data_IF_645662092813
#
_entry.id   IF_645662092813
#
_cell.length_a   1.000
_cell.length_b   1.000
_cell.length_c   1.000
_cell.angle_alpha   90.00
_cell.angle_beta   90.00
_cell.angle_gamma   90.00
#
_symmetry.space_group_name_H-M   'P 1'
#
loop_
_entity.id
_entity.type
_entity.pdbx_description
1 polymer ?
#
# COMPACT_ATOMS: atom_id res chain seq x y z
N UNK A 1 3.44 17.13 27.91
CA UNK A 1 3.07 15.07 27.06
C UNK A 1 2.82 15.59 25.54
N UNK A 2 3.38 15.28 24.71
CA UNK A 2 2.78 15.31 23.49
C UNK A 2 1.91 13.85 23.49
N UNK A 3 0.73 14.21 22.87
CA UNK A 3 -0.70 12.98 22.69
C UNK A 3 -0.20 12.51 21.39
N UNK A 4 0.33 11.39 21.94
CA UNK A 4 0.46 10.25 20.38
C UNK A 4 -0.52 9.86 19.71
N UNK A 5 -0.39 9.60 18.34
CA UNK A 5 -1.36 9.44 17.29
C UNK A 5 -2.45 8.08 18.10
N UNK A 6 -1.90 7.44 18.91
CA UNK A 6 -2.82 6.22 19.80
C UNK A 6 -3.64 6.86 20.49
N UNK A 7 -3.74 8.08 21.41
CA UNK A 7 -4.37 9.02 22.24
C UNK A 7 -5.69 9.52 21.54
N UNK A 8 -5.98 9.15 20.22
CA UNK A 8 -6.98 9.98 19.64
C UNK A 8 -8.21 8.76 19.01
N UNK A 9 -9.39 8.76 20.09
CA UNK A 9 -10.41 7.93 19.27
C UNK A 9 -10.56 7.03 18.29
N UNK A 10 -10.39 6.46 17.69
CA UNK A 10 -10.63 5.58 16.28
C UNK A 10 -11.55 6.57 15.72
N UNK A 11 -12.56 6.68 16.56
CA UNK A 11 -13.94 7.34 15.24
C UNK A 11 -13.64 8.30 15.17
N UNK A 12 -12.89 8.92 15.81
CA UNK A 12 -12.68 10.43 15.41
C UNK A 12 -11.54 10.67 14.09
N UNK A 13 -10.62 9.88 13.82
CA UNK A 13 -10.17 8.76 12.69
C UNK A 13 -10.98 9.07 11.58
N UNK A 14 -11.92 7.92 11.80
CA UNK A 14 -12.91 7.97 10.96
C UNK A 14 -13.67 8.98 10.21
N UNK A 15 -14.34 9.92 11.45
CA UNK A 15 -14.87 11.23 11.00
C UNK A 15 -13.86 12.02 10.12
N UNK A 16 -12.74 12.17 10.42
CA UNK A 16 -12.07 13.12 9.56
C UNK A 16 -11.31 12.21 8.34
N UNK A 17 -11.42 11.37 8.19
CA UNK A 17 -11.13 10.59 6.88
C UNK A 17 -12.23 10.71 6.01
N UNK A 18 -13.53 10.68 6.86
CA UNK A 18 -14.57 10.91 5.77
C UNK A 18 -14.39 12.15 5.15
N UNK A 19 -14.55 13.14 6.27
CA UNK A 19 -14.78 14.94 6.40
C UNK A 19 -13.47 15.33 4.83
N UNK A 20 -12.16 14.77 5.13
CA UNK A 20 -11.11 14.97 3.96
C UNK A 20 -11.65 14.62 2.29
N UNK A 21 -12.43 12.81 2.78
CA UNK A 21 -12.66 11.93 1.15
C UNK A 21 -13.43 13.18 0.58
N UNK A 22 -14.81 13.69 1.40
CA UNK A 22 -15.63 14.39 1.09
C UNK A 22 -15.64 15.75 0.28
N UNK A 23 -14.38 16.14 1.06
CA UNK A 23 -13.77 17.90 0.80
C UNK A 23 -12.69 17.81 0.03
N UNK A 24 -11.21 17.20 -0.37
CA UNK A 24 -10.66 17.11 -1.21
C UNK A 24 -10.87 16.31 -2.48
N UNK A 25 -10.61 16.64 -3.36
CA UNK A 25 -10.75 16.03 -4.91
C UNK A 25 -9.72 14.82 -5.02
N UNK A 26 -9.94 13.75 -5.41
CA UNK A 26 -9.09 12.62 -5.82
C UNK A 26 -7.86 12.87 -6.84
N UNK A 27 -7.29 12.40 -6.74
CA UNK A 27 -6.16 12.48 -8.11
C UNK A 27 -6.79 11.17 -9.35
N UNK A 28 -7.17 11.51 -9.98
CA UNK A 28 -6.99 10.76 -10.97
C UNK A 28 -6.33 10.27 -12.24
N UNK A 29 -6.19 9.12 -11.99
CA UNK A 29 -5.23 8.92 -13.12
C UNK A 29 -5.78 8.54 -14.69
N UNK A 30 -5.28 8.91 -15.47
CA UNK A 30 -6.27 8.24 -16.47
C UNK A 30 -5.18 7.13 -17.26
N UNK A 31 -5.93 6.04 -17.83
CA UNK A 31 -5.41 4.75 -17.96
C UNK A 31 -6.44 4.19 -18.39
N UNK A 32 -6.09 3.29 -19.49
CA UNK A 32 -6.71 2.48 -20.34
C UNK A 32 -6.81 0.85 -19.38
N UNK A 33 -6.09 0.46 -18.64
CA UNK A 33 -6.36 -0.68 -17.86
C UNK A 33 -6.20 -0.12 -16.59
N UNK A 34 -7.63 0.21 -15.73
CA UNK A 34 -8.14 0.70 -14.69
C UNK A 34 -8.39 -1.23 -13.68
N UNK A 35 -7.77 -0.68 -12.14
CA UNK A 35 -8.32 -1.74 -11.31
C UNK A 35 -9.32 -1.06 -10.10
N UNK A 36 -9.84 -1.36 -9.56
CA UNK A 36 -10.67 -0.68 -7.94
C UNK A 36 -10.18 -2.14 -7.10
N UNK A 37 -10.32 -0.90 -5.80
CA UNK A 37 -10.29 -1.91 -4.56
C UNK A 37 -11.23 -1.24 -3.23
N UNK A 38 -11.53 -1.95 -2.66
CA UNK A 38 -12.43 -1.66 -1.67
C UNK A 38 -11.74 -1.65 0.34
N UNK A 39 -11.13 -0.37 0.44
CA UNK A 39 -10.82 -0.51 1.42
C UNK A 39 -11.99 -0.68 2.96
N UNK A 40 -12.36 -1.28 3.26
CA UNK A 40 -13.53 -2.07 4.38
C UNK A 40 -13.20 -1.57 6.03
N UNK A 41 -13.97 -0.61 6.57
CA UNK A 41 -13.84 -0.29 7.54
C UNK A 41 -15.06 -0.73 8.80
N UNK A 42 -14.31 -1.16 9.71
CA UNK A 42 -15.31 -1.90 10.72
C UNK A 42 -15.47 -1.03 11.91
N UNK A 43 -16.21 -0.73 12.71
CA UNK A 43 -16.49 -0.32 14.09
C UNK A 43 -16.48 -1.76 15.35
N UNK A 44 -15.59 -2.26 15.76
CA UNK A 44 -15.77 -3.32 17.08
C UNK A 44 -15.87 -2.42 18.45
N UNK A 45 -16.25 -3.66 19.60
CA UNK A 45 -15.88 -2.81 21.21
C UNK A 45 -16.82 -1.90 20.98
N UNK A 46 -18.39 -1.68 20.24
CA UNK A 46 -19.17 -0.69 20.98
C UNK A 46 -20.54 -1.60 21.57
N UNK A 47 -20.81 -0.78 22.81
CA UNK A 47 -22.16 -1.27 23.43
C UNK A 47 -23.62 -1.37 22.24
N UNK A 48 -23.77 -0.22 21.77
CA UNK A 48 -24.42 -0.45 20.92
C UNK A 48 -24.09 0.33 19.30
N UNK A 49 -25.10 0.24 17.98
CA UNK A 49 -24.67 0.72 16.81
C UNK A 49 -26.16 1.90 16.81
N UNK A 50 -25.75 3.17 16.75
CA UNK A 50 -27.10 3.48 16.25
C UNK A 50 -27.39 3.83 15.29
N UNK A 51 -28.90 4.23 15.09
CA UNK A 51 -29.32 4.12 13.38
C UNK A 51 -28.60 4.57 12.58
N UNK A 52 -28.33 4.21 11.47
CA UNK A 52 -27.74 5.50 10.80
C UNK A 52 -28.68 5.27 9.51
N UNK A 53 -29.00 6.58 9.26
CA UNK A 53 -30.49 7.52 8.54
C UNK A 53 -29.51 6.90 7.38
N UNK A 54 -30.44 6.64 6.30
CA UNK A 54 -30.38 6.48 4.72
C UNK A 54 -30.12 7.93 3.80
N UNK A 55 -29.45 8.16 3.39
CA UNK A 55 -29.47 9.39 2.38
C UNK A 55 -29.40 9.15 1.21
N UNK A 56 -30.26 10.22 0.50
CA UNK A 56 -29.94 10.00 -0.84
C UNK A 56 -29.26 10.95 -1.63
N UNK A 57 -28.69 11.90 -1.36
CA UNK A 57 -27.38 13.12 -1.67
C UNK A 57 -26.21 13.01 -1.01
N UNK A 58 -25.43 12.98 -1.51
CA UNK A 58 -23.47 13.10 -0.92
C UNK A 58 -23.86 14.53 0.04
N UNK A 59 -24.51 15.40 0.33
CA UNK A 59 -24.54 15.90 1.20
C UNK A 59 -24.91 15.25 2.88
N UNK A 60 -26.49 15.00 2.29
CA UNK A 60 -27.06 14.15 3.21
C UNK A 60 -26.40 12.81 4.01
N UNK A 61 -25.61 12.56 3.30
CA UNK A 61 -24.45 11.24 3.52
C UNK A 61 -23.83 11.77 4.64
N UNK A 62 -22.94 13.16 3.92
CA UNK A 62 -22.08 13.97 5.05
C UNK A 62 -22.56 14.18 6.55
N UNK A 63 -23.49 14.41 6.59
CA UNK A 63 -24.21 14.81 7.57
C UNK A 63 -24.81 13.68 8.40
N UNK A 64 -25.63 12.97 8.07
CA UNK A 64 -26.11 11.08 8.52
C UNK A 64 -24.61 10.79 8.96
N UNK A 65 -23.44 10.26 8.28
CA UNK A 65 -22.04 10.05 8.93
C UNK A 65 -21.68 11.01 9.98
N UNK A 66 -21.46 12.24 9.92
CA UNK A 66 -20.94 13.03 11.15
C UNK A 66 -22.02 12.54 12.43
N UNK A 67 -23.55 12.41 12.47
CA UNK A 67 -24.46 12.44 13.13
C UNK A 67 -24.34 11.08 14.08
N UNK A 68 -23.46 10.10 13.38
CA UNK A 68 -23.48 8.25 12.86
C UNK A 68 -22.33 8.54 14.05
N UNK A 69 -21.30 9.32 13.72
CA UNK A 69 -20.06 8.93 14.17
C UNK A 69 -19.84 9.51 15.55
N UNK A 70 -20.59 11.02 15.41
CA UNK A 70 -20.50 11.73 16.79
C UNK A 70 -21.42 11.10 18.07
N UNK A 71 -22.16 10.02 17.66
CA UNK A 71 -22.73 9.41 18.65
C UNK A 71 -21.73 8.92 20.04
N UNK A 72 -21.98 9.19 21.02
CA UNK A 72 -21.58 9.14 22.36
C UNK A 72 -20.99 7.19 22.59
N UNK A 73 -21.83 6.52 22.05
CA UNK A 73 -21.91 5.56 22.35
C UNK A 73 -20.50 4.49 21.30
N UNK A 74 -20.43 5.02 20.22
CA UNK A 74 -18.92 4.95 19.32
C UNK A 74 -17.90 5.46 19.77
N UNK A 75 -18.09 5.73 21.36
CA UNK A 75 -16.45 6.79 21.55
C UNK A 75 -15.57 5.93 21.98
N UNK A 76 -16.10 4.40 22.59
CA UNK A 76 -15.21 3.74 22.54
C UNK A 76 -14.64 2.46 21.56
N UNK A 77 -15.54 2.45 20.31
CA UNK A 77 -15.44 1.93 19.57
C UNK A 77 -13.65 1.81 19.08
N UNK A 78 -13.37 0.55 18.73
CA UNK A 78 -11.98 0.48 17.71
C UNK A 78 -12.71 0.04 16.40
N UNK A 79 -11.65 0.61 15.46
CA UNK A 79 -11.53 0.85 13.79
C UNK A 79 -10.40 -0.82 13.61
N UNK A 80 -11.60 -1.17 12.73
CA UNK A 80 -10.75 -2.04 12.03
C UNK A 80 -10.59 -1.78 10.40
N UNK A 81 -9.89 -2.53 9.80
CA UNK A 81 -9.56 -2.35 8.87
C UNK A 81 -9.69 -4.04 8.07
N UNK A 82 -10.47 -4.08 6.74
CA UNK A 82 -10.01 -5.64 6.21
C UNK A 82 -8.87 -5.68 5.30
N UNK A 83 -8.63 -6.42 5.02
CA UNK A 83 -7.39 -7.35 4.29
C UNK A 83 -7.62 -8.45 3.50
N UNK A 84 -7.07 -8.39 2.35
CA UNK A 84 -6.88 -10.20 2.16
C UNK A 84 -5.26 -11.00 1.60
N UNK A 85 -5.33 -11.98 1.82
CA UNK A 85 -3.89 -12.63 1.37
C UNK A 85 -4.62 -13.30 -0.52
N UNK A 86 -4.17 -12.95 -1.61
CA UNK A 86 -4.12 -13.17 -2.80
C UNK A 86 -3.88 -14.47 -2.73
N UNK A 87 -4.88 -15.47 -2.96
CA UNK A 87 -4.30 -17.15 -3.51
C UNK A 87 -2.75 -17.44 -4.49
N UNK A 88 -2.19 -18.15 -4.31
CA UNK A 88 -1.20 -18.46 -5.41
C UNK A 88 -1.67 -19.02 -6.56
N UNK A 89 -1.07 -18.48 -7.87
CA UNK A 89 -1.73 -18.64 -8.92
C UNK A 89 0.27 -18.67 -10.01
N UNK A 90 0.41 -19.30 -10.31
CA UNK A 90 1.57 -19.77 -11.17
C UNK A 90 2.26 -18.63 -12.40
N UNK A 91 0.80 -17.97 -12.86
CA UNK A 91 0.41 -16.59 -13.71
C UNK A 91 0.51 -15.22 -12.97
N UNK A 92 0.12 -15.32 -11.78
CA UNK A 92 -0.20 -14.11 -10.98
C UNK A 92 1.00 -13.80 -10.24
N UNK A 93 2.16 -12.40 -10.95
CA UNK A 93 3.13 -11.70 -10.31
C UNK A 93 2.77 -11.51 -8.62
N UNK A 94 1.48 -11.11 -8.51
CA UNK A 94 0.87 -10.71 -7.31
C UNK A 94 0.45 -11.71 -6.28
N UNK A 95 0.59 -13.02 -6.39
CA UNK A 95 0.81 -14.37 -5.94
C UNK A 95 0.87 -14.10 -4.32
N UNK A 96 0.16 -14.30 -3.67
CA UNK A 96 0.15 -14.31 -2.39
C UNK A 96 0.52 -13.08 -1.30
N UNK A 97 0.26 -12.03 -2.19
CA UNK A 97 0.14 -10.86 -1.47
C UNK A 97 -0.79 -9.98 -0.57
N UNK A 98 -0.50 -9.67 0.29
CA UNK A 98 -1.16 -9.03 1.46
C UNK A 98 -1.83 -7.90 0.78
N UNK A 99 -3.28 -7.28 0.67
CA UNK A 99 -3.55 -6.18 -0.16
C UNK A 99 -5.93 -6.01 0.31
N UNK A 100 -6.09 -5.50 -0.50
CA UNK A 100 -7.73 -5.22 -0.23
C UNK A 100 -8.66 -6.03 -1.54
N UNK A 101 -9.54 -6.52 -0.89
CA UNK A 101 -10.63 -7.01 -1.82
C UNK A 101 -10.68 -6.36 -3.36
N UNK A 102 -10.40 -6.81 -4.55
CA UNK A 102 -10.49 -5.73 -5.23
C UNK A 102 -10.01 -6.87 -6.74
N UNK A 103 -10.04 -6.00 -7.90
CA UNK A 103 -9.83 -6.58 -9.33
C UNK A 103 -9.92 -5.72 -9.97
N UNK A 104 -9.82 -6.29 -11.50
CA UNK A 104 -9.91 -5.33 -12.89
C UNK A 104 -11.12 -5.15 -13.22
N UNK A 105 -11.28 -3.74 -13.61
CA UNK A 105 -12.63 -2.83 -14.26
C UNK A 105 -12.82 -3.87 -15.92
N UNK A 106 -14.34 -4.57 -15.39
CA UNK A 106 -14.76 -5.16 -16.55
C UNK A 106 -15.82 -4.33 -17.16
N UNK A 107 -16.31 -4.42 -18.72
CA UNK A 107 -16.85 -3.38 -19.29
C UNK A 107 -18.54 -3.65 -18.94
N UNK A 108 -18.85 -4.25 -18.32
CA UNK A 108 -19.55 -4.06 -18.00
C UNK A 108 -20.17 -3.00 -16.91
N UNK A 109 -18.87 -2.82 -15.96
CA UNK A 109 -18.83 -2.63 -14.68
C UNK A 109 -19.28 -0.55 -14.91
N UNK A 110 -19.97 -0.34 -14.12
CA UNK A 110 -20.80 1.13 -14.42
C UNK A 110 -19.62 2.55 -14.08
N UNK A 111 -18.50 2.07 -13.19
CA UNK A 111 -17.60 2.90 -12.37
C UNK A 111 -16.87 2.21 -11.66
N UNK A 112 -15.39 2.26 -11.69
CA UNK A 112 -14.51 2.00 -10.54
C UNK A 112 -15.17 1.07 -9.54
N UNK A 113 -16.05 1.80 -8.40
CA UNK A 113 -16.67 2.20 -7.65
C UNK A 113 -17.52 1.08 -7.88
N UNK A 114 -18.33 0.54 -8.93
CA UNK A 114 -18.91 -0.61 -9.07
C UNK A 114 -17.96 -1.85 -9.46
N UNK A 115 -16.81 -1.79 -9.75
CA UNK A 115 -15.99 -2.66 -9.68
C UNK A 115 -15.32 -3.00 -8.39
N UNK A 116 -15.22 -2.43 -7.29
CA UNK A 116 -14.45 -2.47 -6.29
C UNK A 116 -15.99 -3.75 -5.78
N UNK A 117 -17.17 -2.68 -5.42
CA UNK A 117 -18.20 -3.53 -5.14
C UNK A 117 -18.44 -4.95 -5.53
N UNK A 118 -18.27 -5.12 -6.69
CA UNK A 118 -18.63 -6.47 -7.48
C UNK A 118 -17.12 -7.46 -7.00
N UNK A 119 -16.15 -7.14 -7.32
CA UNK A 119 -15.01 -7.91 -6.73
C UNK A 119 -14.68 -8.18 -5.25
N UNK A 120 -15.38 -7.11 -4.49
CA UNK A 120 -15.57 -7.56 -3.17
C UNK A 120 -16.41 -8.92 -2.74
N UNK A 121 -17.70 -8.64 -3.48
CA UNK A 121 -18.95 -9.10 -3.07
C UNK A 121 -18.37 -11.02 -3.58
N UNK A 122 -17.68 -11.11 -5.20
CA UNK A 122 -16.87 -12.15 -5.51
C UNK A 122 -16.00 -12.91 -4.82
N UNK A 123 -15.19 -12.39 -3.82
CA UNK A 123 -13.74 -12.53 -3.51
C UNK A 123 -13.89 -12.90 -2.10
N UNK A 124 -15.39 -12.45 -1.29
CA UNK A 124 -15.77 -12.30 -0.10
C UNK A 124 -16.86 -12.65 0.54
N UNK A 125 -18.12 -12.84 -0.58
CA UNK A 125 -19.36 -12.73 -0.02
C UNK A 125 -19.88 -11.02 0.61
N UNK A 126 -19.47 -10.33 0.11
CA UNK A 126 -19.49 -9.21 1.18
C UNK A 126 -20.17 -8.21 0.07
N UNK A 127 -21.22 -7.96 0.91
CA UNK A 127 -22.32 -6.75 -0.16
C UNK A 127 -21.79 -5.43 0.29
N UNK A 128 -21.18 -4.35 -0.33
CA UNK A 128 -21.01 -3.45 0.25
C UNK A 128 -21.79 -2.31 -0.05
N UNK A 129 -23.38 -2.85 -0.88
CA UNK A 129 -24.46 -1.91 -0.83
C UNK A 129 -25.08 -2.09 0.12
N UNK A 130 -24.84 -3.05 0.97
CA UNK A 130 -25.51 -3.63 2.01
C UNK A 130 -25.09 -3.37 3.38
N UNK A 131 -25.45 -2.45 4.23
CA UNK A 131 -24.98 -2.06 6.10
C UNK A 131 -23.56 -1.69 5.42
N UNK A 132 -23.28 -0.88 4.76
CA UNK A 132 -22.03 -0.50 4.55
C UNK A 132 -22.26 1.25 3.85
N UNK A 133 -21.49 2.46 3.99
CA UNK A 133 -21.67 3.38 3.47
C UNK A 133 -20.09 3.74 2.72
N UNK A 134 -20.15 4.14 1.14
CA UNK A 134 -18.53 4.88 0.95
C UNK A 134 -19.11 6.03 1.47
N UNK A 135 -17.57 6.53 1.60
CA UNK A 135 -16.53 7.24 2.21
C UNK A 135 -15.84 8.38 1.37
N UNK A 136 -15.78 7.15 0.48
CA UNK A 136 -14.99 8.23 -1.01
C UNK A 136 -14.02 7.43 -1.36
N UNK A 137 -13.41 8.22 -2.34
CA UNK A 137 -11.76 7.63 -3.08
C UNK A 137 -10.88 8.14 -2.59
N UNK A 138 -9.91 7.45 -2.32
CA UNK A 138 -8.22 7.89 -2.59
C UNK A 138 -8.12 8.08 -4.15
N UNK A 139 -6.65 8.86 -3.59
CA UNK A 139 -6.18 9.25 -4.96
C UNK A 139 -5.64 7.62 -5.52
N UNK A 140 -5.73 7.59 -6.94
CA UNK A 140 -5.59 6.51 -7.87
C UNK A 140 -3.79 6.46 -7.90
N UNK A 141 -3.61 4.93 -7.44
CA UNK A 141 -2.36 4.77 -7.35
C UNK A 141 -1.64 4.03 -9.07
N UNK A 142 -0.70 4.35 -9.48
CA UNK A 142 -0.54 4.10 -10.47
C UNK A 142 1.02 2.95 -10.63
N UNK A 143 0.48 1.93 -10.84
CA UNK A 143 1.16 0.38 -11.08
C UNK A 143 2.43 0.44 -11.98
N UNK A 144 3.67 0.68 -11.61
CA UNK A 144 4.58 0.89 -12.31
C UNK A 144 5.85 -0.57 -12.46
N UNK A 145 5.87 -0.78 -13.61
CA UNK A 145 7.21 -1.73 -13.68
C UNK A 145 8.40 -1.23 -14.04
N UNK A 146 8.97 -1.90 -13.74
CA UNK A 146 10.69 -0.96 -13.84
C UNK A 146 10.90 -1.15 -14.77
N UNK A 147 11.15 -0.25 -15.91
CA UNK A 147 11.60 -0.31 -17.75
C UNK A 147 10.46 -0.42 -18.84
N UNK A 148 9.07 -0.87 -17.83
CA UNK A 148 7.60 -0.56 -18.97
C UNK A 148 6.88 0.28 -18.80
N UNK A 149 6.97 1.83 -17.63
CA UNK A 149 6.06 2.39 -17.92
C UNK A 149 5.12 2.01 -16.93
N UNK A 150 3.95 2.84 -16.98
CA UNK A 150 2.37 2.47 -16.03
C UNK A 150 2.00 1.33 -16.72
N UNK A 151 1.64 0.21 -16.05
CA UNK A 151 0.61 -1.14 -16.69
C UNK A 151 -0.80 -1.29 -16.39
N UNK A 152 -1.12 0.01 -15.27
CA UNK A 152 -2.46 0.49 -14.89
C UNK A 152 -2.51 1.49 -13.91
N UNK A 153 -3.59 2.03 -13.80
CA UNK A 153 -4.20 2.79 -12.72
C UNK A 153 -4.85 1.45 -11.57
N UNK A 154 -4.97 2.05 -10.31
CA UNK A 154 -5.79 1.44 -9.36
C UNK A 154 -6.67 2.35 -8.18
N UNK A 155 -7.78 2.30 -8.17
CA UNK A 155 -9.04 3.16 -7.95
C UNK A 155 -8.90 2.51 -6.36
N UNK A 156 -8.80 3.22 -5.33
CA UNK A 156 -9.54 2.88 -3.70
C UNK A 156 -10.05 3.89 -3.03
N UNK A 157 -11.56 2.29 -3.08
CA UNK A 157 -12.72 3.42 -2.79
C UNK A 157 -12.76 2.27 -0.95
N UNK A 158 -12.85 3.85 -0.56
CA UNK A 158 -13.48 3.67 1.49
C UNK A 158 -14.62 3.49 1.80
N UNK A 159 -15.21 2.41 2.54
CA UNK A 159 -16.40 1.93 2.72
C UNK A 159 -16.15 1.54 4.76
N UNK A 160 -17.30 2.13 5.33
CA UNK A 160 -17.56 2.19 6.52
C UNK A 160 -19.01 1.16 6.65
N UNK A 161 -18.98 0.01 7.38
CA UNK A 161 -19.98 -0.52 8.23
C UNK A 161 -20.47 0.53 9.12
N UNK A 162 -21.88 0.26 8.92
CA UNK A 162 -23.07 1.32 9.84
C UNK A 162 -23.90 0.22 10.19
N UNK A 163 -23.85 -1.25 10.37
CA UNK A 163 -24.56 -2.14 10.74
C UNK A 163 -24.10 -3.07 12.23
N UNK A 164 -24.61 -3.35 12.98
CA UNK A 164 -23.93 -3.60 14.53
C UNK A 164 -23.30 -5.24 13.77
N UNK A 165 -24.01 -6.16 13.09
CA UNK A 165 -23.56 -7.01 13.33
C UNK A 165 -22.76 -7.35 11.15
N UNK A 166 -21.46 -7.85 11.70
CA UNK A 166 -21.01 -7.79 10.43
C UNK A 166 -21.14 -9.02 9.83
N UNK A 167 -21.34 -9.10 8.23
CA UNK A 167 -21.50 -10.34 7.35
C UNK A 167 -20.31 -11.55 7.82
N UNK A 168 -20.74 -13.16 7.94
CA UNK A 168 -19.72 -13.70 7.60
C UNK A 168 -19.06 -13.60 6.33
N UNK A 169 -17.80 -13.78 6.19
CA UNK A 169 -17.39 -13.49 4.73
C UNK A 169 -16.94 -14.88 4.59
N UNK A 170 -17.30 -15.19 2.64
CA UNK A 170 -17.38 -16.45 2.51
C UNK A 170 -16.02 -15.90 1.37
N UNK A 171 -14.57 -16.40 1.89
CA UNK A 171 -13.42 -16.46 0.68
C UNK A 171 -13.45 -17.57 -0.44
N UNK A 172 -13.28 -16.73 -1.61
CA UNK A 172 -13.45 -17.50 -2.73
C UNK A 172 -12.21 -18.67 -3.41
N UNK A 173 -11.63 -18.84 -4.34
CA UNK A 173 -10.84 -19.64 -4.91
C UNK A 173 -9.82 -18.41 -5.02
N UNK A 174 -9.93 -17.35 -5.28
CA UNK A 174 -8.92 -16.07 -5.72
C UNK A 174 -8.53 -15.73 -4.37
N UNK A 175 -8.83 -16.32 -3.23
CA UNK A 175 -8.49 -15.52 -1.96
C UNK A 175 -8.17 -16.67 -0.87
N UNK A 176 -7.10 -16.60 -0.50
CA UNK A 176 -6.61 -17.85 0.57
C UNK A 176 -6.44 -17.20 2.03
N UNK A 177 -7.20 -16.28 1.88
CA UNK A 177 -7.50 -15.79 3.59
C UNK A 177 -7.66 -13.97 3.48
N UNK A 178 -8.74 -13.90 4.49
CA UNK A 178 -9.03 -12.67 4.77
C UNK A 178 -8.99 -12.44 6.30
N UNK A 179 -8.42 -10.99 6.51
CA UNK A 179 -8.20 -10.77 8.10
C UNK A 179 -8.74 -9.38 8.42
N UNK A 180 -9.42 -9.23 9.69
CA UNK A 180 -9.71 -8.07 9.84
C UNK A 180 -8.92 -7.53 10.96
N UNK A 181 -7.84 -6.42 10.67
CA UNK A 181 -6.50 -5.86 10.95
C UNK A 181 -7.09 -4.34 11.77
N UNK A 182 -6.51 -4.64 13.35
CA UNK A 182 -6.63 -3.59 14.21
C UNK A 182 -6.53 -1.92 13.49
N UNK A 183 -6.79 -0.79 13.62
CA UNK A 183 -6.22 0.37 12.99
C UNK A 183 -5.37 0.83 14.14
N UNK A 184 -5.07 0.72 15.20
CA UNK A 184 -4.32 1.25 16.10
C UNK A 184 -2.95 0.26 16.06
N UNK A 185 -3.06 -0.61 15.25
CA UNK A 185 -1.87 -1.62 15.19
C UNK A 185 -1.38 -0.75 13.84
N UNK A 186 -1.78 0.12 12.81
CA UNK A 186 -1.45 1.04 12.13
C UNK A 186 -0.46 2.41 12.36
N UNK A 187 -1.62 2.38 13.59
CA UNK A 187 -1.19 3.94 13.86
C UNK A 187 0.38 3.38 14.89
N UNK A 188 0.34 2.45 15.31
CA UNK A 188 1.27 2.29 16.33
C UNK A 188 2.64 2.26 15.54
N UNK A 189 2.37 2.25 14.10
CA UNK A 189 3.65 1.95 13.23
C UNK A 189 3.55 3.40 12.16
N UNK A 190 3.20 3.98 12.76
CA UNK A 190 3.59 5.45 12.02
C UNK A 190 5.07 5.97 12.91
N UNK A 191 6.03 6.38 12.63
CA UNK A 191 7.41 6.73 13.05
C UNK A 191 7.35 8.41 12.38
N UNK A 192 8.01 9.43 13.43
CA UNK A 192 8.65 10.64 13.44
C UNK A 192 9.81 10.99 13.53
N UNK A 193 10.41 11.38 12.76
CA UNK A 193 10.34 10.98 10.73
C UNK A 193 10.58 9.67 10.62
N UNK A 194 9.88 9.43 9.71
CA UNK A 194 10.19 7.90 8.56
C UNK A 194 11.47 7.52 8.65
N UNK A 195 12.07 6.80 9.77
CA UNK A 195 12.92 6.05 9.96
C UNK A 195 13.68 5.36 8.67
N UNK A 196 14.77 4.99 8.38
CA UNK A 196 15.46 4.05 8.03
C UNK A 196 15.39 2.56 8.51
N UNK A 197 14.89 1.70 7.53
CA UNK A 197 15.23 0.48 7.87
C UNK A 197 15.70 0.18 9.66
N UNK A 198 14.68 0.07 10.15
CA UNK A 198 14.24 -0.37 11.81
C UNK A 198 14.13 -1.60 11.80
N UNK A 199 14.20 -2.77 12.86
CA UNK A 199 13.64 -3.92 12.95
C UNK A 199 12.39 -3.83 13.31
N UNK A 200 11.68 -2.60 13.51
CA UNK A 200 9.95 -2.52 13.12
C UNK A 200 9.31 -2.57 11.99
N UNK A 201 10.49 -2.37 10.54
CA UNK A 201 10.00 -2.28 9.33
C UNK A 201 10.76 -3.09 8.91
N UNK A 202 10.24 -4.52 8.26
CA UNK A 202 11.29 -4.71 7.30
C UNK A 202 11.31 -5.22 6.20
N UNK A 203 12.51 -5.48 5.32
CA UNK A 203 12.26 -5.16 4.27
C UNK A 203 12.26 -6.54 2.65
N UNK A 204 11.53 -6.54 1.78
CA UNK A 204 11.55 -7.34 0.66
C UNK A 204 12.95 -6.82 -0.47
N UNK A 205 14.20 -7.63 -0.82
CA UNK A 205 15.02 -7.50 -1.43
C UNK A 205 15.01 -8.18 -3.00
N UNK A 206 14.77 -6.84 -3.78
CA UNK A 206 14.28 -7.46 -5.50
C UNK A 206 15.86 -7.22 -6.24
N UNK A 207 16.65 -7.95 -6.28
CA UNK A 207 17.47 -7.80 -7.57
C UNK A 207 17.30 -7.14 -8.57
N UNK A 208 17.89 -6.03 -8.70
CA UNK A 208 17.63 -4.80 -10.17
C UNK A 208 17.91 -5.65 -11.35
N UNK A 209 19.05 -6.74 -11.40
CA UNK A 209 18.95 -7.63 -12.76
C UNK A 209 18.79 -8.26 -13.01
N UNK A 210 17.64 -8.60 -11.92
CA UNK A 210 16.44 -10.08 -12.25
C UNK A 210 15.13 -8.94 -12.78
N UNK A 211 14.66 -7.69 -12.51
CA UNK A 211 14.54 -7.04 -13.18
C UNK A 211 14.33 -6.08 -14.44
N UNK A 212 15.76 -6.19 -15.22
CA UNK A 212 15.65 -5.36 -15.77
C UNK A 212 16.13 -6.23 -17.07
N UNK A 213 17.16 -7.41 -16.99
CA UNK A 213 16.97 -8.31 -17.73
C UNK A 213 16.75 -9.63 -18.03
N UNK A 214 16.38 -10.69 -18.91
CA UNK A 214 16.15 -11.95 -18.84
C UNK A 214 16.28 -13.08 -18.46
N UNK A 215 15.59 -13.65 -17.63
CA UNK A 215 16.67 -15.20 -17.01
C UNK A 215 16.75 -15.92 -17.96
N UNK A 216 17.29 -16.17 -19.15
CA UNK A 216 17.82 -16.44 -19.98
C UNK A 216 19.39 -15.92 -20.33
N UNK A 217 19.65 -14.98 -19.91
CA UNK A 217 21.09 -14.30 -20.10
C UNK A 217 21.89 -15.35 -19.53
N UNK A 218 23.08 -15.20 -19.91
CA UNK A 218 24.47 -16.18 -19.92
C UNK A 218 24.49 -15.95 -17.98
N UNK A 219 24.40 -17.37 -17.30
CA UNK A 219 24.49 -17.22 -15.43
C UNK A 219 25.57 -15.98 -15.09
N UNK A 220 26.74 -16.46 -15.52
CA UNK A 220 27.87 -15.71 -15.59
C UNK A 220 27.54 -13.83 -15.33
N UNK A 221 27.17 -13.54 -16.34
CA UNK A 221 26.83 -12.20 -16.72
C UNK A 221 25.87 -12.28 -16.23
N UNK A 222 24.91 -12.28 -15.65
CA UNK A 222 23.63 -12.42 -14.67
C UNK A 222 24.17 -12.01 -12.98
N UNK A 223 25.24 -12.99 -12.78
CA UNK A 223 25.54 -13.06 -11.25
C UNK A 223 26.17 -11.85 -11.50
N UNK A 224 27.59 -11.66 -12.33
CA UNK A 224 28.19 -10.20 -12.08
C UNK A 224 26.65 -9.13 -12.24
N UNK A 225 26.53 -8.58 -12.96
CA UNK A 225 25.35 -7.94 -12.90
C UNK A 225 24.63 -8.02 -11.95
N UNK A 226 24.24 -9.08 -11.37
CA UNK A 226 23.27 -9.23 -10.04
C UNK A 226 24.36 -8.23 -8.50
N UNK A 227 25.55 -8.53 -8.71
CA UNK A 227 26.73 -8.03 -7.85
C UNK A 227 26.84 -6.38 -8.12
N UNK A 228 26.96 -5.94 -9.15
CA UNK A 228 26.89 -4.28 -9.80
C UNK A 228 25.80 -3.52 -9.71
N UNK A 229 24.72 -4.11 -9.96
CA UNK A 229 23.39 -3.48 -9.83
C UNK A 229 23.09 -3.68 -8.63
N UNK A 230 22.96 -4.47 -7.70
CA UNK A 230 22.56 -4.85 -6.30
C UNK A 230 21.60 -5.05 -6.22
N UNK A 231 20.45 -4.40 -5.04
CA UNK A 231 19.60 -4.84 -4.49
C UNK A 231 17.87 -3.91 -4.43
N UNK A 232 17.10 -3.75 -4.69
CA UNK A 232 16.21 -2.54 -4.18
C UNK A 232 15.56 -3.19 -2.94
N UNK A 233 15.70 -2.62 -1.72
CA UNK A 233 14.77 -2.80 -0.55
C UNK A 233 13.56 -2.26 -0.58
N UNK A 234 12.29 -2.72 -0.69
CA UNK A 234 11.18 -2.42 -0.53
C UNK A 234 10.62 -2.61 1.30
N UNK A 235 9.95 -1.27 1.47
CA UNK A 235 9.64 -1.32 2.84
C UNK A 235 8.38 -2.32 3.17
N UNK A 236 8.28 -3.20 4.34
CA UNK A 236 7.16 -3.81 4.60
C UNK A 236 7.21 -3.81 5.95
N UNK A 237 5.26 -3.20 6.23
CA UNK A 237 4.76 -3.08 7.32
C UNK A 237 4.19 -4.49 7.98
N UNK A 238 5.05 -5.55 8.84
CA UNK A 238 3.97 -6.41 9.01
C UNK A 238 3.06 -5.81 10.07
N UNK A 239 1.70 -6.31 10.13
CA UNK A 239 0.48 -6.72 10.60
C UNK A 239 0.24 -7.80 11.79
N UNK A 240 -0.18 -7.33 12.65
CA UNK A 240 -0.47 -9.17 13.59
C UNK A 240 -1.56 -9.70 13.16
N UNK A 241 -1.31 -10.78 12.79
CA UNK A 241 -2.46 -12.08 12.42
C UNK A 241 -3.10 -12.19 13.52
N UNK A 242 -4.80 -12.31 13.56
CA UNK A 242 -5.33 -12.43 14.97
C UNK A 242 -6.52 -13.62 13.94
N UNK A 243 -6.44 -15.63 14.86
CA UNK A 243 -7.37 -16.20 14.11
C UNK A 243 -8.81 -15.42 13.97
N UNK A 244 -9.46 -15.19 15.59
CA UNK A 244 -10.73 -14.58 15.90
C UNK A 244 -11.08 -13.86 14.69
N UNK A 245 -10.05 -12.82 13.66
CA UNK A 245 -10.81 -12.05 12.82
C UNK A 245 -10.59 -12.86 11.56
N UNK A 246 -10.19 -13.93 11.30
CA UNK A 246 -9.43 -14.11 10.16
C UNK A 246 -10.20 -15.36 10.11
N UNK A 247 -10.53 -15.59 8.36
CA UNK A 247 -11.53 -16.43 7.36
C UNK A 247 -10.25 -16.95 6.74
N UNK A 248 -10.30 -18.47 6.59
CA UNK A 248 -9.32 -19.12 5.72
C UNK A 248 -9.95 -19.99 4.66
N UNK A 249 -9.13 -19.83 3.94
CA UNK A 249 -9.98 -21.32 2.15
C UNK A 249 -9.50 -22.23 3.06
N UNK A 250 -10.34 -23.25 3.36
CA UNK A 250 -10.49 -24.77 3.75
C UNK A 250 -9.37 -25.33 2.61
N UNK A 251 -9.51 -25.39 1.49
CA UNK A 251 -8.86 -25.77 0.16
C UNK A 251 -7.26 -25.52 1.05
N UNK A 252 -7.11 -24.11 1.35
CA UNK A 252 -5.02 -24.25 2.20
C UNK A 252 -4.70 -24.42 3.01
N UNK A 253 -5.66 -25.16 3.71
CA UNK A 253 -5.66 -25.50 5.09
C UNK A 253 -5.11 -26.96 5.28
N UNK A 254 -5.37 -27.86 4.25
CA UNK A 254 -4.53 -29.16 4.23
C UNK A 254 -3.09 -28.84 3.63
N UNK A 255 -2.33 -27.84 3.46
CA UNK A 255 -1.02 -27.43 3.05
C UNK A 255 -0.18 -26.78 3.46
N UNK A 256 0.48 -26.73 4.62
CA UNK A 256 1.27 -25.69 5.42
C UNK A 256 1.03 -24.11 5.17
N UNK A 257 1.43 -23.79 6.45
CA UNK A 257 1.42 -22.54 6.64
C UNK A 257 2.50 -21.71 6.04
N UNK A 258 3.40 -21.83 5.46
CA UNK A 258 4.33 -21.51 5.23
C UNK A 258 5.12 -21.83 3.73
N UNK A 259 4.22 -21.55 2.76
CA UNK A 259 4.35 -21.75 1.01
C UNK A 259 4.88 -20.95 0.16
N UNK A 260 6.15 -20.91 -0.09
CA UNK A 260 7.12 -19.97 -0.81
C UNK A 260 7.13 -19.68 -2.58
N UNK A 261 6.41 -17.62 -2.60
CA UNK A 261 7.03 -17.72 -3.86
C UNK A 261 8.24 -17.02 -3.84
N UNK A 262 8.67 -17.94 -4.80
CA UNK A 262 10.32 -18.01 -5.44
C UNK A 262 11.76 -17.44 -4.32
N UNK A 263 11.48 -19.17 -3.53
CA UNK A 263 12.78 -19.80 -2.74
C UNK A 263 13.02 -18.20 -1.70
N UNK A 264 12.21 -17.14 -1.50
CA UNK A 264 13.19 -15.93 -1.04
C UNK A 264 12.31 -15.09 -0.04
N UNK A 265 10.63 -14.75 -0.56
CA UNK A 265 9.71 -14.28 0.18
C UNK A 265 8.56 -14.38 0.14
N UNK A 266 8.38 -14.39 2.09
CA UNK A 266 7.00 -14.74 2.39
C UNK A 266 5.97 -13.71 2.83
N UNK A 267 4.61 -13.97 2.54
CA UNK A 267 3.84 -12.77 2.57
C UNK A 267 2.96 -13.12 3.79
N UNK A 268 2.96 -13.97 4.51
CA UNK A 268 1.99 -14.12 5.54
C UNK A 268 3.01 -15.21 6.40
N UNK A 269 3.28 -14.98 7.72
CA UNK A 269 3.47 -16.01 8.84
C UNK A 269 2.38 -16.35 9.40
N UNK A 270 2.25 -17.86 10.67
CA UNK A 270 1.41 -17.82 11.72
C UNK A 270 1.17 -16.38 12.84
N UNK A 271 2.02 -15.27 12.57
CA UNK A 271 1.78 -14.43 13.46
C UNK A 271 1.68 -13.16 12.85
N UNK A 272 2.08 -12.63 11.32
CA UNK A 272 2.22 -11.91 10.97
C UNK A 272 1.80 -11.62 9.54
N UNK A 273 1.25 -10.79 9.08
CA UNK A 273 0.94 -10.39 7.61
C UNK A 273 1.97 -9.54 7.02
N UNK A 274 2.77 -9.50 6.17
CA UNK A 274 3.47 -8.84 5.21
C UNK A 274 2.92 -7.40 4.60
N UNK A 275 2.78 -6.46 4.87
CA UNK A 275 2.34 -5.17 4.19
C UNK A 275 2.94 -4.69 3.17
N UNK A 276 2.72 -4.83 2.11
CA UNK A 276 4.24 -4.00 1.13
C UNK A 276 3.41 -3.02 -0.09
N UNK A 277 4.20 -2.42 -0.78
CA UNK A 277 4.04 -2.17 -2.32
C UNK A 277 2.67 -1.27 -2.05
N UNK A 278 2.24 -1.06 -3.51
CA UNK A 278 0.62 -0.40 -3.69
C UNK A 278 -0.27 -0.06 -2.65
N UNK A 279 -0.16 -1.85 -2.27
CA UNK A 279 -1.61 -1.28 -0.56
C UNK A 279 -0.58 -0.64 0.64
N UNK A 280 0.55 -1.04 1.04
CA UNK A 280 0.73 -0.11 1.69
C UNK A 280 0.89 1.79 1.24
N UNK A 281 1.19 1.86 -0.18
CA UNK A 281 0.72 2.75 -0.50
C UNK A 281 -0.33 3.78 -0.14
N UNK A 282 -1.35 3.26 -0.28
CA UNK A 282 -2.76 3.37 -0.10
C UNK A 282 -3.14 3.20 1.40
N UNK A 283 -2.88 2.53 1.95
CA UNK A 283 -2.89 2.39 3.72
C UNK A 283 -2.21 3.63 4.44
N UNK A 284 -0.97 3.96 3.79
CA UNK A 284 -0.22 5.56 3.92
C UNK A 284 -0.45 6.68 4.02
N UNK A 285 -1.82 6.71 2.87
CA UNK A 285 -2.34 7.79 2.36
C UNK A 285 -3.77 8.11 3.12
N UNK A 286 -4.11 6.68 3.32
CA UNK A 286 -5.63 6.53 4.09
C UNK A 286 -5.44 7.46 5.74
N UNK A 287 -4.21 6.81 6.13
CA UNK A 287 -3.75 7.54 7.49
C UNK A 287 -3.62 8.63 7.49
N UNK A 288 -2.48 8.95 6.50
CA UNK A 288 -2.88 10.46 6.52
C UNK A 288 -3.35 11.55 6.30
N UNK A 289 -4.68 10.86 5.82
CA UNK A 289 -6.09 11.42 5.33
C UNK A 289 -6.71 11.37 6.92
N UNK A 290 -6.73 10.30 7.77
CA UNK A 290 -7.56 9.92 8.76
C UNK A 290 -7.04 11.22 9.98
N UNK A 291 -5.30 11.82 10.19
CA UNK A 291 -5.12 12.52 10.92
C UNK A 291 -5.30 13.90 11.15
N UNK A 292 -5.56 14.51 12.39
CA UNK A 292 -5.96 15.90 12.23
C UNK A 292 -4.96 16.90 11.70
N UNK A 293 -5.32 18.27 10.87
CA UNK A 293 -4.69 19.28 10.81
C UNK A 293 -3.63 19.77 11.89
N UNK A 294 -2.71 18.59 11.64
CA UNK A 294 -1.87 19.93 13.16
C UNK A 294 -0.31 20.02 12.87
N UNK A 295 0.53 21.24 12.22
CA UNK A 295 1.11 21.19 11.38
C UNK A 295 2.38 21.94 12.42
N UNK A 296 3.27 20.75 13.22
CA UNK A 296 4.39 20.37 13.41
C UNK A 296 5.33 19.01 13.13
N UNK A 297 4.50 18.11 13.42
CA UNK A 297 4.96 16.68 13.17
C UNK A 297 4.38 16.27 12.03
N UNK A 298 5.02 15.95 10.74
CA UNK A 298 4.46 15.17 10.30
C UNK A 298 4.62 13.51 10.05
N UNK A 299 3.41 13.00 10.54
CA UNK A 299 3.78 11.66 10.88
C UNK A 299 2.93 11.19 9.55
N UNK A 300 3.85 9.62 9.14
CA UNK A 300 3.45 8.92 8.03
C UNK A 300 3.73 7.68 8.22
N UNK A 301 2.49 6.95 7.88
CA UNK A 301 3.14 5.40 7.42
C UNK A 301 4.20 5.59 6.99
N UNK A 302 5.39 4.24 6.99
CA UNK A 302 6.61 4.21 6.56
C UNK A 302 6.52 3.95 4.92
N UNK A 303 7.83 5.24 3.88
CA UNK A 303 7.49 5.15 2.80
C UNK A 303 7.54 3.92 1.99
N UNK A 304 6.21 3.50 0.82
CA UNK A 304 6.22 2.35 0.28
C UNK A 304 7.27 2.35 -0.77
N UNK A 305 7.87 3.33 -0.88
CA UNK A 305 9.16 3.18 -2.12
C UNK A 305 10.35 2.18 -1.62
N UNK A 306 10.70 1.90 -3.13
CA UNK A 306 11.72 1.13 -2.99
C UNK A 306 13.07 2.08 -2.27
N UNK A 307 14.27 1.25 -1.51
CA UNK A 307 14.96 1.97 -0.82
C UNK A 307 16.10 1.63 -1.57
N UNK A 308 17.34 2.15 -1.77
CA UNK A 308 18.31 1.64 -2.60
C UNK A 308 19.69 1.05 -1.46
N UNK A 309 20.18 -0.70 -1.88
CA UNK A 309 21.17 -0.86 -0.97
C UNK A 309 22.18 0.04 -0.62
N UNK A 310 22.95 -0.03 0.13
CA UNK A 310 23.66 0.65 0.73
C UNK A 310 24.83 1.05 -0.46
N UNK A 311 25.24 0.15 -1.26
CA UNK A 311 25.84 0.80 -2.47
C UNK A 311 25.66 1.44 -3.46
N UNK A 312 24.56 1.24 -3.92
CA UNK A 312 23.40 1.57 -5.16
C UNK A 312 22.86 2.86 -4.54
N UNK A 313 22.65 3.27 -2.95
CA UNK A 313 22.55 4.44 -2.60
C UNK A 313 23.36 5.35 -2.88
N UNK A 314 24.41 5.01 -2.33
CA UNK A 314 25.75 6.10 -2.32
C UNK A 314 25.92 6.87 -3.98
N UNK A 315 26.00 5.93 -4.37
CA UNK A 315 25.77 6.47 -6.35
C UNK A 315 25.00 7.42 -6.46
N UNK A 316 23.96 6.61 -6.19
CA UNK A 316 22.71 7.22 -6.78
C UNK A 316 21.94 8.55 -5.78
N UNK A 317 22.44 9.05 -4.42
CA UNK A 317 22.09 9.61 -3.64
C UNK A 317 23.08 11.00 -3.70
N UNK A 318 24.77 10.63 -3.90
CA UNK A 318 25.57 11.56 -4.59
C UNK A 318 24.83 12.37 -5.65
N UNK A 319 24.24 11.18 -6.97
CA UNK A 319 23.82 12.18 -8.09
C UNK A 319 22.52 12.93 -7.85
N UNK A 320 21.81 12.55 -7.34
CA UNK A 320 20.58 13.35 -6.94
C UNK A 320 20.56 14.77 -6.13
N UNK A 321 21.43 14.62 -5.34
CA UNK A 321 22.01 15.68 -4.47
C UNK A 321 22.84 16.67 -5.32
N UNK A 322 23.93 16.18 -6.01
CA UNK A 322 24.44 16.61 -7.13
C UNK A 322 23.46 17.69 -8.31
N UNK A 323 22.74 16.98 -9.09
CA UNK A 323 21.66 17.72 -9.34
C UNK A 323 20.61 18.08 -8.67
N UNK A 324 20.19 18.05 -7.48
CA UNK A 324 19.32 19.26 -6.59
C UNK A 324 20.72 20.18 -6.45
N UNK A 325 21.66 20.29 -6.06
CA UNK A 325 22.23 21.22 -5.88
C UNK A 325 22.66 22.37 -7.54
N UNK A 326 22.90 21.73 -8.78
CA UNK A 326 22.72 22.46 -9.89
C UNK A 326 21.39 22.65 -10.33
N UNK A 327 20.29 22.69 -10.02
CA UNK A 327 19.09 22.86 -10.43
C UNK A 327 18.84 24.20 -8.86
N UNK A 328 18.70 23.92 -8.20
CA UNK A 328 17.94 24.01 -6.89
C UNK A 328 18.75 25.47 -5.58
N UNK A 329 18.85 26.49 -5.60
CA UNK A 329 19.52 27.08 -4.56
C UNK A 329 19.91 26.63 -3.20
N UNK A 330 20.48 26.92 -2.04
CA UNK A 330 20.61 26.46 -0.86
C UNK A 330 19.72 26.65 0.40
N UNK A 331 18.74 27.22 -0.33
CA UNK A 331 17.77 27.71 0.67
C UNK A 331 16.43 27.02 0.32
N UNK A 332 15.81 26.11 1.33
CA UNK A 332 14.16 25.80 1.90
C UNK A 332 14.21 24.19 1.70
N UNK A 333 14.63 23.56 3.21
CA UNK A 333 13.47 22.10 3.07
C UNK A 333 12.59 22.94 3.64
N UNK A 334 11.67 21.83 2.16
CA UNK A 334 10.24 22.02 2.60
C UNK A 334 9.51 24.11 2.27
N UNK A 335 9.04 23.70 0.63
CA UNK A 335 7.65 24.56 0.67
C UNK A 335 7.03 23.42 -0.22
N UNK A 336 6.35 22.28 0.13
CA UNK A 336 5.81 21.36 -1.14
C UNK A 336 4.21 21.33 -0.66
N UNK A 337 3.62 22.14 -1.49
CA UNK A 337 1.86 22.44 -1.23
C UNK A 337 1.36 20.98 -2.11
N UNK A 338 2.19 19.86 -2.52
CA UNK A 338 1.79 18.26 -2.97
C UNK A 338 2.52 17.90 -2.63
N UNK A 339 2.33 16.87 -2.14
CA UNK A 339 3.40 15.56 -1.70
C UNK A 339 3.65 15.10 -3.32
N UNK A 340 3.05 15.28 -4.27
CA UNK A 340 3.32 14.51 -5.58
C UNK A 340 4.92 15.41 -6.00
N UNK A 341 5.22 16.46 -6.17
CA UNK A 341 5.72 17.15 -6.91
C UNK A 341 7.26 16.81 -6.04
N UNK A 342 7.63 16.73 -4.80
CA UNK A 342 8.73 16.03 -4.87
C UNK A 342 9.27 14.49 -5.23
N UNK A 343 8.09 13.57 -5.18
CA UNK A 343 8.41 12.59 -5.26
C UNK A 343 8.41 12.20 -6.66
N UNK A 344 7.66 12.84 -7.28
CA UNK A 344 7.72 12.78 -9.08
C UNK A 344 9.05 13.34 -9.45
N UNK A 345 9.60 15.15 -9.04
CA UNK A 345 10.73 14.95 -9.11
C UNK A 345 12.41 13.89 -8.58
N UNK A 346 11.90 13.42 -7.13
CA UNK A 346 12.76 12.69 -7.02
C UNK A 346 13.00 11.03 -7.95
N UNK A 347 11.46 10.79 -8.36
CA UNK A 347 11.34 9.20 -9.84
C UNK A 347 12.31 10.19 -11.25
N UNK A 348 11.75 10.92 -10.89
CA UNK A 348 12.34 11.58 -12.45
C UNK A 348 14.30 11.46 -12.62
N UNK A 349 14.82 12.10 -11.32
CA UNK A 349 16.05 12.04 -11.11
C UNK A 349 16.28 10.81 -10.82
N UNK A 350 15.41 9.60 -10.28
CA UNK A 350 15.93 8.55 -9.72
C UNK A 350 16.01 7.62 -11.20
N UNK A 351 15.18 8.35 -11.82
CA UNK A 351 14.94 7.68 -13.55
C UNK A 351 16.37 7.66 -14.98
N UNK A 352 16.58 9.38 -14.05
CA UNK A 352 18.23 9.15 -14.62
C UNK A 352 19.53 8.60 -14.19
N UNK A 353 19.45 8.84 -12.95
CA UNK A 353 20.33 8.60 -12.01
C UNK A 353 20.88 7.27 -12.04
N UNK A 354 19.92 6.35 -12.03
CA UNK A 354 19.67 5.16 -12.24
C UNK A 354 20.29 4.19 -13.16
N UNK A 355 19.60 4.57 -14.84
CA UNK A 355 20.46 4.20 -15.31
C UNK A 355 21.87 4.73 -15.73
N UNK A 356 22.36 5.68 -15.03
CA UNK A 356 23.72 5.97 -15.29
C UNK A 356 24.42 5.23 -13.89
N UNK A 357 24.06 5.24 -13.24
CA UNK A 357 25.02 4.34 -11.97
C UNK A 357 25.18 2.87 -12.36
N UNK A 358 24.07 2.15 -13.04
CA UNK A 358 23.79 0.76 -13.68
C UNK A 358 24.84 0.91 -14.92
N UNK A 359 25.01 2.02 -15.36
CA UNK A 359 25.59 1.74 -17.15
C UNK A 359 26.92 2.12 -16.65
N UNK A 360 27.39 3.34 -15.81
CA UNK A 360 28.93 3.28 -15.12
C UNK A 360 29.30 1.70 -14.33
N UNK A 361 28.41 1.31 -13.66
CA UNK A 361 29.16 -0.08 -13.12
C UNK A 361 29.25 -1.05 -14.31
N UNK A 362 28.42 -0.80 -15.45
CA UNK A 362 28.57 -2.19 -16.10
C UNK A 362 29.83 -1.94 -16.87
N UNK A 363 29.97 -0.34 -17.53
CA UNK A 363 31.08 0.13 -18.29
C UNK A 363 32.75 -0.60 -17.82
N UNK A 364 32.61 -0.64 -16.12
CA UNK A 364 33.44 -0.72 -15.21
C UNK A 364 33.92 -2.37 -15.33
N UNK A 365 32.67 -2.84 -15.01
CA UNK A 365 32.56 -4.36 -15.22
C UNK A 365 33.25 -5.30 -16.45
N UNK A 366 32.67 -4.84 -17.34
CA UNK A 366 33.73 -5.27 -18.75
C UNK A 366 34.63 -4.59 -19.02
N UNK A 367 35.01 -3.80 -18.91
CA UNK A 367 36.32 -3.01 -18.59
C UNK A 367 37.61 -4.04 -17.55
N UNK A 368 36.97 -4.01 -16.64
CA UNK A 368 37.87 -4.90 -15.89
C UNK A 368 37.53 -6.68 -16.38
N UNK A 369 36.81 -7.00 -17.01
CA UNK A 369 36.21 -8.10 -17.91
C UNK A 369 37.76 -8.40 -18.45
N UNK A 370 37.24 -7.44 -19.88
CA UNK A 370 38.18 -7.45 -20.84
C UNK A 370 39.78 -7.44 -20.48
N UNK A 371 39.91 -6.65 -19.16
CA UNK A 371 41.63 -7.11 -18.60
C UNK A 371 41.72 -8.84 -18.46
N UNK A 372 40.80 -8.93 -17.51
CA UNK A 372 40.87 -10.23 -16.86
C UNK A 372 41.32 -11.11 -18.27
N UNK A 373 40.79 -10.83 -19.77
CA UNK A 373 41.04 -11.91 -20.42
C UNK A 373 41.63 -11.75 -21.13
N UNK A 374 42.59 -10.79 -21.41
CA UNK A 374 43.72 -10.50 -22.25
C UNK A 374 45.09 -10.77 -21.48
N UNK A 375 44.93 -11.27 -20.49
CA UNK A 375 46.00 -11.96 -19.51
C UNK A 375 46.15 -13.60 -19.56
#
# INVERSE_FOLDING_TARGET
MESGATDIAHVEYVAQLARHLASVPHVHIPHPRRSAVAIVIRLINSAAYPPYPPSQTPEATTQSLHEFLSNSVLASARAQILFIQRAQHDRDPWSGNIGFPGGKHELCDESDQATAERETREELGLDLREGYVHLGQLNDVAVYLLGQGTRMAVSPHVYLQTQKQTPELRVSDEVASAHWIDFGCVLDRMDHPVRQFTAKYRSIGACIAARLFPKQMHRWWFRLLSVCLGKLHYTVLPLPYTSEYSVTNKVFEAGTNSVRVSDHVRFASDTELYLWGISLCMVSELVDMSLPVAPQNVWSVASPWPQLGSWLWTDVNWMTNSVHRLTWTTHRRKPWTSQSDFFISYFRTLSIAFPVSCAAKLALAIYVGGFLFKI
#
